data_IF_380825738436
#
_entry.id   IF_380825738436
#
_cell.length_a   1.000
_cell.length_b   1.000
_cell.length_c   1.000
_cell.angle_alpha   90.00
_cell.angle_beta   90.00
_cell.angle_gamma   90.00
#
_symmetry.space_group_name_H-M   'P 1'
#
loop_
_entity.id
_entity.type
_entity.pdbx_description
1 polymer ?
#
# COMPACT_ATOMS: atom_id res chain seq x y z
N UNK A 1 -9.77 20.26 27.85
CA UNK A 1 -9.12 19.44 28.18
C UNK A 1 -9.31 17.88 27.22
N UNK A 2 -8.14 17.90 26.28
CA UNK A 2 -7.88 16.42 25.26
C UNK A 2 -8.42 15.43 25.77
N UNK A 3 -9.04 14.49 25.38
CA UNK A 3 -8.75 13.00 25.76
C UNK A 3 -8.32 12.57 24.26
N UNK A 4 -7.27 12.61 23.85
CA UNK A 4 -6.77 11.47 22.92
C UNK A 4 -7.23 10.30 22.90
N UNK A 5 -8.03 10.16 21.76
CA UNK A 5 -8.39 9.09 21.64
C UNK A 5 -7.16 8.12 20.38
N UNK A 6 -5.70 8.20 20.92
CA UNK A 6 -5.28 7.25 20.62
C UNK A 6 -5.23 5.78 20.98
N UNK A 7 -6.35 5.14 19.95
CA UNK A 7 -6.15 3.54 20.61
C UNK A 7 -5.37 3.04 20.02
N UNK A 8 -4.33 3.04 20.61
CA UNK A 8 -3.04 2.22 20.29
C UNK A 8 -3.65 0.38 20.94
N UNK A 9 -4.02 0.00 19.49
CA UNK A 9 -4.81 -1.55 19.45
C UNK A 9 -3.40 -2.00 20.11
N UNK A 10 -3.42 -2.31 21.30
CA UNK A 10 -2.53 -3.37 22.14
C UNK A 10 -3.68 -4.71 22.50
N UNK A 11 -3.11 -5.35 21.82
CA UNK A 11 -3.52 -7.22 21.56
C UNK A 11 -3.74 -7.45 19.94
N UNK A 12 -3.15 -8.90 19.46
CA UNK A 12 -1.71 -9.09 19.77
C UNK A 12 -1.13 -8.96 18.04
N UNK A 13 -0.14 -8.71 18.15
CA UNK A 13 0.89 -7.63 16.95
C UNK A 13 0.96 -8.99 16.03
N UNK A 14 0.51 -10.07 15.60
CA UNK A 14 0.06 -10.70 14.76
C UNK A 14 -0.21 -10.75 13.55
N UNK A 15 -1.71 -10.44 13.59
CA UNK A 15 -3.19 -10.11 12.76
C UNK A 15 -2.46 -9.01 11.70
N UNK A 16 -1.83 -8.07 12.64
CA UNK A 16 -1.56 -6.75 11.61
C UNK A 16 0.06 -7.27 10.79
N UNK A 17 1.04 -8.04 11.40
CA UNK A 17 2.55 -8.07 10.60
C UNK A 17 1.86 -9.09 9.53
N UNK A 18 1.06 -9.79 9.55
CA UNK A 18 0.71 -11.21 8.77
C UNK A 18 -0.20 -10.27 7.54
N UNK A 19 -1.08 -9.20 7.70
CA UNK A 19 -1.40 -8.59 6.77
C UNK A 19 -0.48 -7.41 6.18
N UNK A 20 0.47 -6.87 7.14
CA UNK A 20 1.45 -6.00 6.13
C UNK A 20 2.22 -7.00 5.62
N UNK A 21 2.57 -7.83 5.86
CA UNK A 21 3.34 -8.73 5.00
C UNK A 21 2.63 -9.14 3.69
N UNK A 22 1.13 -9.86 3.42
CA UNK A 22 0.52 -9.59 2.59
C UNK A 22 0.46 -8.18 1.83
N UNK A 23 0.41 -7.69 2.46
CA UNK A 23 0.26 -5.97 1.22
C UNK A 23 1.77 -5.73 0.85
N UNK A 24 2.85 -6.06 2.00
CA UNK A 24 4.25 -6.31 0.83
C UNK A 24 4.39 -6.93 -0.42
N UNK A 25 3.82 -7.88 -0.20
CA UNK A 25 3.61 -8.84 -1.56
C UNK A 25 3.15 -8.55 -2.82
N UNK A 26 1.40 -7.93 -2.35
CA UNK A 26 0.93 -7.38 -3.12
C UNK A 26 1.49 -6.07 -3.93
N UNK A 27 2.14 -5.45 -3.01
CA UNK A 27 2.91 -3.97 -3.21
C UNK A 27 4.43 -4.70 -4.55
N UNK A 28 5.10 -5.35 -4.13
CA UNK A 28 6.18 -6.09 -4.79
C UNK A 28 6.04 -6.55 -5.89
N UNK A 29 4.62 -7.64 -6.21
CA UNK A 29 3.80 -7.63 -7.31
C UNK A 29 3.55 -6.72 -8.54
N UNK A 30 3.00 -5.55 -7.53
CA UNK A 30 2.37 -4.54 -8.04
C UNK A 30 3.14 -3.76 -9.26
N UNK A 31 4.61 -3.58 -8.43
CA UNK A 31 6.20 -2.80 -8.58
C UNK A 31 6.09 -3.84 -9.55
N UNK A 32 6.75 -4.62 -9.82
CA UNK A 32 7.16 -5.59 -10.66
C UNK A 32 6.31 -5.61 -11.99
N UNK A 33 4.83 -5.64 -12.22
CA UNK A 33 4.42 -5.73 -12.65
C UNK A 33 4.47 -4.37 -13.97
N UNK A 34 5.28 -3.13 -13.26
CA UNK A 34 4.92 -1.82 -13.85
C UNK A 34 6.34 -1.46 -13.96
N UNK A 35 7.28 -2.44 -13.69
CA UNK A 35 8.81 -2.07 -13.67
C UNK A 35 9.19 -0.68 -12.60
N UNK A 36 8.38 -0.67 -11.42
CA UNK A 36 8.75 0.61 -10.59
C UNK A 36 9.24 0.51 -9.70
N UNK A 37 10.01 0.96 -8.90
CA UNK A 37 10.98 1.06 -7.86
C UNK A 37 10.29 1.07 -6.50
N UNK A 38 9.68 0.15 -5.55
CA UNK A 38 9.32 0.61 -3.91
C UNK A 38 8.92 2.10 -3.74
N UNK A 39 10.22 2.84 -3.75
CA UNK A 39 10.14 3.81 -3.36
C UNK A 39 9.19 4.91 -4.34
N UNK A 40 9.78 4.80 -5.45
CA UNK A 40 8.55 5.68 -6.41
C UNK A 40 7.37 5.29 -5.85
N UNK A 41 6.44 3.82 -6.33
CA UNK A 41 5.47 3.54 -5.91
C UNK A 41 5.00 4.11 -4.15
N UNK A 42 5.76 3.98 -3.40
CA UNK A 42 5.53 4.54 -2.09
C UNK A 42 5.10 5.82 -1.84
N UNK A 43 6.01 7.17 -2.97
CA UNK A 43 5.91 8.25 -3.23
C UNK A 43 4.33 8.16 -3.79
N UNK A 44 4.11 7.91 -4.58
CA UNK A 44 2.70 8.25 -5.03
C UNK A 44 1.32 7.71 -4.59
N UNK A 45 1.73 6.25 -3.36
CA UNK A 45 0.48 6.14 -3.14
C UNK A 45 0.04 6.33 -1.11
N UNK A 46 1.63 7.03 -1.04
CA UNK A 46 1.22 7.43 0.02
C UNK A 46 2.06 9.19 0.45
N UNK A 47 2.70 9.60 -0.48
CA UNK A 47 3.09 11.09 -0.70
C UNK A 47 4.53 10.64 0.40
N UNK A 48 5.14 9.66 1.07
CA UNK A 48 6.64 9.03 1.33
C UNK A 48 7.28 7.88 0.90
N UNK A 49 8.44 8.48 0.45
CA UNK A 49 9.47 7.19 -0.42
C UNK A 49 9.79 6.14 0.62
N UNK A 50 9.73 6.43 2.04
CA UNK A 50 10.01 5.44 2.77
C UNK A 50 8.81 4.58 3.14
N UNK A 51 7.73 4.67 3.34
CA UNK A 51 6.65 4.04 3.46
C UNK A 51 6.49 2.31 3.73
N UNK A 52 6.83 1.72 2.74
CA UNK A 52 7.10 0.14 2.32
C UNK A 52 8.29 -0.23 3.28
N UNK A 53 9.68 0.94 3.24
CA UNK A 53 10.54 0.36 3.75
C UNK A 53 10.43 0.21 4.90
N UNK A 54 9.37 1.72 5.89
CA UNK A 54 9.41 1.11 7.33
C UNK A 54 8.47 0.02 7.88
N UNK A 55 7.26 -0.71 6.73
CA UNK A 55 6.17 -0.94 6.88
C UNK A 55 6.84 -2.29 6.64
N UNK A 56 7.81 -2.62 6.14
CA UNK A 56 9.32 -4.24 6.39
C UNK A 56 9.95 -4.01 7.59
N UNK A 57 10.18 -2.85 7.82
CA UNK A 57 11.63 -2.91 8.79
C UNK A 57 10.92 -3.12 10.59
N UNK A 58 9.65 -2.03 10.45
CA UNK A 58 8.21 -2.30 11.84
C UNK A 58 7.91 -3.53 12.04
N UNK A 59 6.85 -4.05 10.71
CA UNK A 59 6.07 -5.02 10.46
C UNK A 59 4.89 -3.98 11.04
N UNK A 60 4.48 -3.27 10.85
CA UNK A 60 3.32 -2.63 11.14
C UNK A 60 3.15 -1.24 10.64
N UNK A 61 2.05 -0.62 10.28
CA UNK A 61 1.43 0.60 9.27
C UNK A 61 -0.05 0.89 10.43
N UNK A 62 -0.30 2.21 10.17
CA UNK A 62 -2.04 2.30 10.45
C UNK A 62 -2.33 2.01 9.61
N UNK A 63 -3.66 2.25 10.25
CA UNK A 63 -4.86 1.44 8.95
C UNK A 63 -5.13 2.62 7.96
N UNK A 64 -5.26 3.67 8.31
CA UNK A 64 -5.33 4.93 7.30
C UNK A 64 -4.49 4.88 6.28
N UNK A 65 -3.05 4.27 6.37
CA UNK A 65 -2.08 4.45 5.45
C UNK A 65 -1.93 3.00 4.77
N UNK A 66 -2.67 1.88 5.42
CA UNK A 66 -2.69 1.13 4.76
C UNK A 66 -4.15 0.90 3.51
N UNK A 67 -5.13 1.22 4.10
CA UNK A 67 -5.91 1.79 3.40
C UNK A 67 -5.74 2.84 1.62
N UNK A 68 -5.16 3.72 2.27
CA UNK A 68 -4.36 4.50 1.12
C UNK A 68 -3.70 3.95 0.17
N UNK A 69 -2.62 3.02 0.38
CA UNK A 69 -1.64 1.69 -0.76
C UNK A 69 -2.73 1.06 -1.60
N UNK A 70 -3.76 0.58 -0.58
CA UNK A 70 -5.00 -0.33 -1.32
C UNK A 70 -5.75 0.26 -1.97
N UNK A 71 -6.42 1.45 -2.16
CA UNK A 71 -6.77 2.11 -2.89
C UNK A 71 -6.10 2.61 -3.79
N UNK A 72 -4.75 3.15 -4.03
CA UNK A 72 -3.85 3.61 -4.72
C UNK A 72 -4.01 2.41 -5.87
N UNK A 73 -3.59 0.95 -5.29
CA UNK A 73 -3.03 -0.13 -6.48
C UNK A 73 -4.51 -0.23 -7.26
N UNK A 74 -5.88 -0.60 -6.85
CA UNK A 74 -7.48 -0.76 -6.79
C UNK A 74 -7.68 0.13 -7.92
N UNK A 75 -6.85 1.46 -7.83
CA UNK A 75 -7.25 2.68 -8.60
C UNK A 75 -6.25 2.38 -10.29
N UNK A 76 -5.42 2.16 -9.66
CA UNK A 76 -4.33 2.22 -10.86
C UNK A 76 -4.89 0.82 -11.64
N UNK A 77 -4.68 -0.52 -11.26
CA UNK A 77 -5.17 -1.26 -11.38
C UNK A 77 -6.36 -1.55 -12.67
N UNK A 78 -7.39 -0.53 -12.02
CA UNK A 78 -8.93 -0.08 -12.91
C UNK A 78 -8.18 0.67 -14.27
N UNK A 79 -7.14 1.76 -13.79
CA UNK A 79 -6.72 2.32 -14.80
C UNK A 79 -6.20 1.90 -15.81
N UNK A 80 -5.59 0.91 -15.99
CA UNK A 80 -4.78 -0.40 -16.74
C UNK A 80 -5.65 -0.80 -17.68
N UNK A 81 -7.05 -1.47 -16.78
CA UNK A 81 -7.85 -2.61 -17.73
C UNK A 81 -8.61 -1.64 -18.36
N UNK A 82 -8.71 -0.44 -18.31
CA UNK A 82 -9.58 1.02 -18.44
C UNK A 82 -8.57 1.09 -20.45
N UNK A 83 -7.41 1.10 -19.80
CA UNK A 83 -6.14 1.42 -21.48
C UNK A 83 -6.50 0.53 -22.42
N UNK A 84 -6.46 -1.00 -21.46
CA UNK A 84 -6.49 -2.33 -22.27
C UNK A 84 -7.53 -2.22 -23.42
N UNK A 85 -9.25 -1.85 -22.77
CA UNK A 85 -9.99 -1.54 -23.68
C UNK A 85 -10.09 -0.75 -24.75
N UNK A 86 -9.29 0.47 -24.12
CA UNK A 86 -9.86 1.86 -25.02
C UNK A 86 -8.73 1.62 -26.38
N UNK A 87 -7.64 0.69 -26.39
CA UNK A 87 -6.73 0.61 -27.33
C UNK A 87 -7.31 -1.00 -28.53
N UNK A 88 -7.93 -0.26 -29.59
CA UNK A 88 -8.59 -1.26 -30.78
C UNK A 88 -7.32 -1.58 -31.10
N UNK A 89 -7.62 -2.79 -31.59
CA UNK A 89 -6.41 -3.53 -32.48
C UNK A 89 -6.12 -2.29 -33.60
N UNK A 90 -4.66 -2.40 -33.71
CA UNK A 90 -4.44 -1.57 -35.22
C UNK A 90 -4.34 -2.98 -36.40
#
# INVERSE_FOLDING_TARGET
MQTNSDTWLNEPNTKTKVHVKALLTRVEAFCSKRSWSEGYFSKLAAGDVNVVKRMRAAGTVTAAKMSEIEQFMRERDAEDRAKEKVSPSH
#
